data_IF_523296798872
#
_entry.id   IF_523296798872
#
_cell.length_a   1.000
_cell.length_b   1.000
_cell.length_c   1.000
_cell.angle_alpha   90.00
_cell.angle_beta   90.00
_cell.angle_gamma   90.00
#
_symmetry.space_group_name_H-M   'P 1'
#
loop_
_entity.id
_entity.type
_entity.pdbx_description
1 polymer ?
#
# COMPACT_ATOMS: atom_id res chain seq x y z
N UNK A 1 -18.65 -15.91 26.44
CA UNK A 1 -19.30 -15.34 25.18
C UNK A 1 -18.30 -15.03 24.23
N UNK A 2 -18.61 -15.03 23.04
CA UNK A 2 -18.15 -14.36 21.72
C UNK A 2 -18.22 -13.45 22.44
N UNK A 3 -17.69 -12.17 21.91
CA UNK A 3 -18.31 -11.11 21.63
C UNK A 3 -18.66 -10.16 20.41
N UNK A 4 -19.47 -10.31 20.21
CA UNK A 4 -20.44 -9.68 19.14
C UNK A 4 -20.32 -8.48 18.18
N UNK A 5 -20.14 -7.44 19.34
CA UNK A 5 -20.27 -5.79 18.62
C UNK A 5 -18.72 -5.57 18.97
N UNK A 6 -17.55 -6.63 18.77
CA UNK A 6 -15.88 -6.06 18.56
C UNK A 6 -15.28 -7.08 16.85
N UNK A 7 -14.73 -6.40 16.67
CA UNK A 7 -14.33 -7.19 15.06
C UNK A 7 -12.74 -6.97 15.15
N UNK A 8 -12.04 -7.89 14.60
CA UNK A 8 -10.61 -7.49 13.45
C UNK A 8 -10.98 -7.09 12.25
N UNK A 9 -10.55 -6.23 11.49
CA UNK A 9 -10.99 -6.02 10.05
C UNK A 9 -9.64 -5.87 9.17
N UNK A 10 -9.84 -6.29 7.78
CA UNK A 10 -8.51 -6.14 6.99
C UNK A 10 -9.26 -5.47 5.86
N UNK A 11 -8.24 -5.48 4.97
CA UNK A 11 -8.58 -5.39 3.43
C UNK A 11 -7.75 -6.04 2.29
N UNK A 12 -8.57 -6.20 0.98
CA UNK A 12 -8.12 -6.69 -0.01
C UNK A 12 -8.63 -6.21 -1.12
N UNK A 13 -7.34 -5.94 -1.90
CA UNK A 13 -7.97 -4.77 -2.69
C UNK A 13 -7.80 -5.41 -4.06
N UNK A 14 -7.24 -6.95 -4.24
CA UNK A 14 -7.69 -7.83 -5.14
C UNK A 14 -7.33 -9.54 -4.76
N UNK A 15 -7.10 -10.47 -5.93
CA UNK A 15 -6.81 -11.72 -5.37
C UNK A 15 -5.38 -11.86 -4.68
N UNK A 16 -4.82 -11.18 -5.28
CA UNK A 16 -2.81 -11.70 -4.83
C UNK A 16 -3.25 -11.15 -3.18
N UNK A 17 -3.75 -9.70 -2.71
CA UNK A 17 -3.98 -9.23 -1.21
C UNK A 17 -5.07 -10.14 -0.68
N UNK A 18 -5.90 -11.23 -1.47
CA UNK A 18 -6.69 -11.84 -0.78
C UNK A 18 -6.09 -13.26 -0.12
N UNK A 19 -4.57 -13.93 -0.94
CA UNK A 19 -4.01 -14.77 0.05
C UNK A 19 -3.29 -14.12 1.03
N UNK A 20 -3.17 -12.69 1.31
CA UNK A 20 -2.68 -12.24 2.53
C UNK A 20 -3.30 -12.24 3.67
N UNK A 21 -4.92 -11.31 3.21
CA UNK A 21 -5.67 -11.42 4.04
C UNK A 21 -6.06 -13.18 4.78
N UNK A 22 -6.14 -14.14 4.04
CA UNK A 22 -6.60 -15.58 4.29
C UNK A 22 -5.51 -15.73 5.41
N UNK A 23 -4.42 -15.88 5.29
CA UNK A 23 -3.28 -16.22 6.03
C UNK A 23 -3.39 -15.41 7.15
N UNK A 24 -3.72 -14.10 7.41
CA UNK A 24 -3.99 -13.28 8.07
C UNK A 24 -5.58 -13.72 9.30
N UNK A 25 -6.73 -14.25 8.35
CA UNK A 25 -7.68 -14.47 9.26
C UNK A 25 -7.32 -16.11 9.96
N UNK A 26 -7.03 -16.65 9.17
CA UNK A 26 -6.47 -17.91 9.50
C UNK A 26 -5.40 -17.92 10.86
N UNK A 27 -4.66 -17.01 10.77
CA UNK A 27 -3.80 -16.72 11.67
C UNK A 27 -4.39 -16.31 13.14
N UNK A 28 -5.07 -15.63 13.36
CA UNK A 28 -6.31 -15.21 14.18
C UNK A 28 -7.38 -16.01 14.90
N UNK A 29 -7.81 -17.00 13.75
CA UNK A 29 -8.53 -18.38 14.08
C UNK A 29 -7.71 -19.09 14.56
N UNK A 30 -6.19 -19.69 14.22
CA UNK A 30 -5.46 -20.60 15.01
C UNK A 30 -4.70 -19.73 16.57
N UNK A 31 -4.80 -18.62 16.75
CA UNK A 31 -4.51 -17.73 18.08
C UNK A 31 -5.86 -17.94 18.92
N UNK A 32 -6.93 -18.38 18.36
CA UNK A 32 -8.32 -18.59 19.21
C UNK A 32 -9.05 -16.81 19.29
N UNK A 33 -8.69 -16.07 18.32
CA UNK A 33 -9.22 -14.48 18.31
C UNK A 33 -10.82 -14.88 18.96
N UNK A 34 -11.53 -14.12 20.06
CA UNK A 34 -12.60 -14.48 20.50
C UNK A 34 -13.84 -13.25 19.60
N UNK A 35 -13.22 -12.64 19.04
CA UNK A 35 -14.06 -11.86 18.28
C UNK A 35 -14.19 -11.92 16.73
N UNK A 36 -15.15 -11.00 16.25
CA UNK A 36 -15.92 -11.49 14.87
C UNK A 36 -14.25 -10.91 13.58
N UNK A 37 -14.49 -11.48 12.67
CA UNK A 37 -13.53 -11.38 11.75
C UNK A 37 -14.07 -10.69 10.50
N UNK A 38 -13.72 -9.87 9.54
CA UNK A 38 -14.34 -8.99 8.79
C UNK A 38 -13.19 -8.88 7.74
N UNK A 39 -13.79 -8.54 6.06
CA UNK A 39 -12.56 -8.22 5.23
C UNK A 39 -13.57 -7.68 4.64
N UNK A 40 -12.76 -6.58 4.28
CA UNK A 40 -13.27 -5.44 3.31
C UNK A 40 -13.07 -5.95 1.86
N UNK A 41 -13.32 -5.74 0.95
CA UNK A 41 -13.09 -6.27 -0.47
C UNK A 41 -13.46 -5.18 -1.78
N UNK A 42 -13.06 -5.14 -2.38
CA UNK A 42 -13.11 -4.44 -3.83
C UNK A 42 -13.21 -5.28 -4.83
N UNK A 43 -14.86 -4.26 -5.93
CA UNK A 43 -14.85 -5.24 -7.33
C UNK A 43 -13.93 -6.07 -7.87
N UNK A 44 -12.48 -5.85 -7.56
CA UNK A 44 -11.25 -6.52 -8.43
C UNK A 44 -11.33 -7.99 -7.86
N UNK A 45 -11.76 -8.12 -6.65
CA UNK A 45 -11.60 -9.64 -5.72
C UNK A 45 -12.90 -10.51 -6.92
N UNK A 46 -12.33 -11.64 -7.25
CA UNK A 46 -12.93 -12.44 -7.76
C UNK A 46 -13.98 -13.29 -7.16
N UNK A 47 -15.16 -13.61 -7.62
CA UNK A 47 -15.99 -15.17 -7.02
C UNK A 47 -15.51 -16.02 -6.11
N UNK A 48 -14.50 -16.65 -6.91
CA UNK A 48 -13.79 -17.73 -6.12
C UNK A 48 -12.90 -17.24 -5.19
N UNK A 49 -12.47 -16.13 -4.89
CA UNK A 49 -11.73 -15.91 -3.73
C UNK A 49 -12.91 -15.31 -2.84
N UNK A 50 -13.61 -14.36 -2.87
CA UNK A 50 -14.82 -14.08 -2.37
C UNK A 50 -15.49 -15.35 -1.12
N UNK A 51 -15.83 -16.61 -2.29
CA UNK A 51 -15.96 -17.92 -1.68
C UNK A 51 -15.70 -18.29 -0.21
N UNK A 52 -13.98 -17.87 -1.03
CA UNK A 52 -12.78 -18.85 0.03
C UNK A 52 -12.64 -17.73 1.05
N UNK A 53 -12.73 -16.70 1.05
CA UNK A 53 -12.81 -15.28 2.18
C UNK A 53 -13.91 -15.72 3.29
N UNK A 54 -14.86 -16.28 2.53
CA UNK A 54 -16.34 -16.41 3.71
C UNK A 54 -16.26 -18.01 4.53
N UNK A 55 -14.90 -18.84 3.64
CA UNK A 55 -14.84 -19.80 4.42
C UNK A 55 -14.10 -19.54 5.81
N UNK A 56 -13.38 -18.48 5.91
CA UNK A 56 -12.09 -17.56 6.98
C UNK A 56 -12.71 -16.96 7.70
N UNK A 57 -13.02 -15.99 6.96
CA UNK A 57 -14.11 -14.62 8.13
C UNK A 57 -15.37 -14.69 8.20
N UNK A 58 -15.80 -14.07 8.83
CA UNK A 58 -17.38 -14.39 9.86
C UNK A 58 -18.29 -13.34 8.78
N UNK A 59 -17.15 -12.01 8.21
CA UNK A 59 -18.10 -11.31 6.94
C UNK A 59 -17.03 -10.84 6.08
N UNK A 60 -17.97 -10.68 4.99
CA UNK A 60 -16.87 -10.09 3.81
C UNK A 60 -17.86 -9.39 3.00
N UNK A 61 -17.27 -7.67 3.00
CA UNK A 61 -17.90 -6.76 2.78
C UNK A 61 -17.38 -6.03 1.56
N UNK A 62 -18.24 -5.70 0.40
CA UNK A 62 -18.01 -5.18 -0.71
C UNK A 62 -17.79 -3.95 -0.27
N UNK A 63 -16.52 -2.70 -0.95
CA UNK A 63 -16.56 -1.68 -1.31
C UNK A 63 -16.50 -1.06 -2.22
N UNK A 64 -17.27 -0.04 -2.88
CA UNK A 64 -17.46 -0.09 -3.88
C UNK A 64 -17.68 1.37 -4.28
N UNK A 65 -16.25 2.42 -4.22
CA UNK A 65 -15.78 3.56 -4.21
C UNK A 65 -16.59 4.65 -5.38
N UNK A 66 -16.83 3.96 -6.55
CA UNK A 66 -17.69 4.46 -8.12
C UNK A 66 -19.27 4.57 -7.40
N UNK A 67 -19.77 3.93 -7.18
CA UNK A 67 -21.24 3.90 -6.32
C UNK A 67 -21.38 4.43 -4.95
N UNK A 68 -20.23 4.39 -4.33
CA UNK A 68 -20.08 5.28 -2.94
C UNK A 68 -20.82 6.72 -2.89
N UNK A 69 -21.86 6.58 -2.42
CA UNK A 69 -22.43 7.85 -2.16
C UNK A 69 -21.88 9.41 -2.29
N UNK A 70 -21.73 10.75 -3.32
CA UNK A 70 -21.31 11.93 -3.75
C UNK A 70 -19.79 12.33 -3.06
N UNK A 71 -20.04 12.24 -2.10
CA UNK A 71 -19.02 13.08 -1.35
C UNK A 71 -17.54 12.14 -1.36
N UNK A 72 -17.86 10.59 -1.00
CA UNK A 72 -16.66 9.62 -1.34
C UNK A 72 -15.96 10.04 -3.09
N UNK A 73 -17.12 9.52 -3.79
CA UNK A 73 -16.59 9.92 -5.22
C UNK A 73 -16.22 11.15 -5.40
N UNK A 74 -16.52 12.22 -5.15
CA UNK A 74 -15.77 13.38 -5.08
C UNK A 74 -14.52 13.18 -4.21
N UNK A 75 -14.21 13.10 -3.23
CA UNK A 75 -12.86 12.65 -2.95
C UNK A 75 -12.11 11.79 -3.66
N UNK A 76 -12.52 11.14 -4.20
CA UNK A 76 -11.84 9.93 -5.15
C UNK A 76 -11.43 11.24 -6.81
N UNK A 77 -12.53 11.13 -7.28
CA UNK A 77 -12.41 12.15 -8.34
C UNK A 77 -11.04 13.44 -8.30
N UNK A 78 -11.12 13.70 -6.84
CA UNK A 78 -10.06 15.08 -6.30
C UNK A 78 -8.71 14.33 -6.41
N UNK A 79 -8.55 13.13 -5.75
CA UNK A 79 -7.79 12.77 -5.58
C UNK A 79 -7.47 11.10 -5.50
N UNK A 80 -7.23 10.73 -7.56
CA UNK A 80 -7.45 9.41 -7.65
C UNK A 80 -6.14 8.54 -6.98
N UNK A 81 -5.12 9.11 -7.01
CA UNK A 81 -4.12 8.03 -5.97
C UNK A 81 -4.68 7.65 -4.49
N UNK A 82 -5.29 7.98 -4.05
CA UNK A 82 -5.83 7.86 -2.85
C UNK A 82 -6.78 6.48 -3.03
N UNK A 83 -6.99 5.93 -4.14
CA UNK A 83 -8.13 5.07 -4.20
C UNK A 83 -8.23 3.88 -2.96
N UNK A 84 -6.93 3.18 -2.67
CA UNK A 84 -6.67 1.94 -1.62
C UNK A 84 -6.55 2.93 -0.67
N UNK A 85 -5.96 4.00 0.07
CA UNK A 85 -6.45 4.76 0.83
C UNK A 85 -8.18 4.97 1.53
N UNK A 86 -9.13 5.46 0.25
CA UNK A 86 -10.26 5.76 0.54
C UNK A 86 -11.24 4.23 0.67
N UNK A 87 -10.17 3.60 -0.08
CA UNK A 87 -10.88 2.14 0.35
C UNK A 87 -10.63 1.64 2.11
N UNK A 88 -9.60 1.67 2.06
CA UNK A 88 -9.12 1.36 3.65
C UNK A 88 -10.32 2.07 4.73
N UNK A 89 -10.60 3.35 4.15
CA UNK A 89 -11.43 4.52 5.54
C UNK A 89 -13.03 3.65 5.63
N UNK A 90 -13.06 3.29 4.68
CA UNK A 90 -14.45 2.34 4.67
C UNK A 90 -14.61 1.78 6.05
N UNK A 91 -13.61 1.06 6.55
CA UNK A 91 -13.56 0.43 7.91
C UNK A 91 -14.48 1.23 9.19
N UNK A 92 -14.43 2.50 9.35
CA UNK A 92 -15.05 3.31 10.07
C UNK A 92 -16.28 2.97 9.91
N UNK A 93 -17.19 2.59 8.60
CA UNK A 93 -18.73 2.76 8.53
C UNK A 93 -19.53 1.20 9.04
N UNK A 94 -18.68 0.54 9.69
CA UNK A 94 -18.84 -0.29 10.48
C UNK A 94 -19.45 -0.36 11.98
N UNK A 95 -20.38 0.35 11.63
CA UNK A 95 -21.12 1.16 12.89
C UNK A 95 -22.26 0.07 13.51
N UNK A 96 -22.13 -1.08 12.97
CA UNK A 96 -22.91 -2.02 13.67
C UNK A 96 -21.50 -2.77 15.03
N UNK A 97 -20.43 -2.82 14.87
CA UNK A 97 -18.78 -3.06 15.78
C UNK A 97 -18.74 -1.73 16.81
N UNK A 98 -18.87 -1.78 17.52
CA UNK A 98 -18.37 -0.85 19.32
C UNK A 98 -17.16 -0.29 19.15
N UNK A 99 -16.47 -1.47 18.47
CA UNK A 99 -14.55 -0.60 18.70
C UNK A 99 -14.36 -2.43 17.21
N UNK A 100 -13.30 -1.87 16.49
CA UNK A 100 -12.26 -2.61 15.77
C UNK A 100 -10.71 -2.85 15.95
N UNK A 101 -10.39 -3.59 15.70
CA UNK A 101 -8.89 -3.47 15.33
C UNK A 101 -8.49 -3.73 13.94
N UNK A 102 -7.68 -2.70 13.38
CA UNK A 102 -7.25 -3.14 11.29
C UNK A 102 -6.24 -3.49 11.97
N UNK A 103 -6.04 -4.55 11.07
CA UNK A 103 -4.52 -5.23 10.73
C UNK A 103 -4.40 -5.20 8.66
N UNK A 104 -3.36 -5.03 8.11
CA UNK A 104 -2.94 -4.88 6.75
C UNK A 104 -3.08 -6.29 6.69
N UNK A 105 -3.13 -6.66 5.29
CA UNK A 105 -3.41 -8.12 4.71
C UNK A 105 -1.84 -8.36 4.87
N UNK A 106 -0.88 -7.95 4.70
CA UNK A 106 0.27 -8.27 4.71
C UNK A 106 0.97 -8.55 6.50
N UNK A 107 -0.07 -8.34 7.41
CA UNK A 107 0.43 -9.16 8.45
C UNK A 107 0.48 -10.11 9.06
N UNK A 108 1.21 -11.03 9.84
CA UNK A 108 0.66 -12.56 10.76
C UNK A 108 0.60 -12.32 12.04
N UNK A 109 -0.60 -12.99 12.89
CA UNK A 109 -0.69 -12.81 14.29
C UNK A 109 -0.10 -14.28 14.57
N UNK A 110 1.12 -13.93 16.00
CA UNK A 110 1.60 -15.14 16.22
C UNK A 110 1.46 -15.74 17.64
N UNK A 111 0.36 -14.62 18.04
CA UNK A 111 -0.35 -14.83 19.64
C UNK A 111 -1.73 -14.41 19.60
N UNK A 112 -2.41 -14.89 20.66
CA UNK A 112 -3.66 -13.85 20.79
C UNK A 112 -3.68 -13.17 21.21
N UNK A 113 -4.44 -11.21 20.17
CA UNK A 113 -3.95 -9.99 20.82
C UNK A 113 -5.70 -9.95 20.91
N UNK A 114 -5.98 -10.15 21.82
CA UNK A 114 -7.51 -10.10 22.04
C UNK A 114 -7.91 -8.75 23.41
N UNK A 115 -6.65 -8.49 23.93
CA UNK A 115 -6.59 -7.63 24.85
C UNK A 115 -6.02 -6.09 24.32
N UNK A 116 -6.42 -6.09 22.53
CA UNK A 116 -5.79 -5.00 22.01
C UNK A 116 -7.19 -4.12 21.86
N UNK A 117 -8.55 -4.59 22.28
CA UNK A 117 -9.88 -4.04 22.49
C UNK A 117 -10.01 -3.54 23.98
N UNK A 118 -9.46 -3.29 24.68
CA UNK A 118 -8.96 -2.88 26.08
C UNK A 118 -8.63 -1.08 25.88
N UNK A 119 -7.83 -1.05 24.37
CA UNK A 119 -7.68 0.34 24.14
C UNK A 119 -8.66 1.16 23.30
N UNK A 120 -8.00 2.32 23.64
CA UNK A 120 -9.23 3.81 23.02
C UNK A 120 -9.08 4.07 21.27
N UNK A 121 -9.66 4.90 20.67
CA UNK A 121 -9.21 5.02 19.15
C UNK A 121 -8.72 6.71 19.44
N UNK A 122 -7.51 6.68 18.74
CA UNK A 122 -7.02 5.85 18.05
C UNK A 122 -5.45 5.47 18.78
N UNK A 123 -5.68 4.02 18.44
CA UNK A 123 -4.17 3.72 19.38
C UNK A 123 -3.50 3.04 18.41
N UNK A 124 -2.17 2.72 17.76
CA UNK A 124 -1.17 2.46 17.14
C UNK A 124 0.12 1.82 17.35
N UNK A 125 0.92 1.72 16.76
CA UNK A 125 2.16 0.83 17.04
C UNK A 125 3.53 2.36 16.68
N UNK A 126 4.33 2.56 16.90
CA UNK A 126 5.38 3.58 16.49
C UNK A 126 5.82 2.75 14.69
N UNK A 127 5.89 4.11 14.38
CA UNK A 127 6.74 3.67 12.77
C UNK A 127 8.14 3.39 13.01
N UNK A 128 8.67 2.45 12.75
CA UNK A 128 10.33 2.21 12.78
C UNK A 128 11.29 3.12 12.11
N UNK A 129 10.64 3.82 11.12
CA UNK A 129 11.47 4.51 10.44
C UNK A 129 11.26 6.30 11.29
N UNK A 130 9.96 6.79 11.43
CA UNK A 130 10.31 8.00 11.94
C UNK A 130 8.89 7.86 13.32
N UNK A 131 9.37 7.49 14.52
CA UNK A 131 8.76 7.22 15.51
C UNK A 131 7.66 7.95 16.13
N UNK A 132 7.85 8.95 16.18
CA UNK A 132 6.83 9.93 16.35
C UNK A 132 5.44 10.45 14.85
N UNK A 133 5.87 9.05 14.26
CA UNK A 133 4.53 8.64 13.52
C UNK A 133 3.92 7.29 13.92
N UNK A 134 3.40 6.68 13.62
CA UNK A 134 2.28 5.78 13.86
C UNK A 134 2.40 5.03 12.95
N UNK A 135 2.60 3.62 12.59
CA UNK A 135 2.54 2.84 11.52
C UNK A 135 0.98 2.38 11.28
N UNK A 136 0.50 2.48 10.21
CA UNK A 136 -1.18 2.58 10.11
C UNK A 136 -1.37 0.92 9.75
N UNK A 137 -0.31 -0.39 9.95
CA UNK A 137 -0.68 -1.39 10.03
C UNK A 137 -1.61 -2.30 10.48
N UNK A 138 -1.13 -1.62 12.07
CA UNK A 138 -2.00 -2.33 12.85
C UNK A 138 -2.71 -1.12 14.14
N UNK A 139 -4.32 -0.99 14.15
CA UNK A 139 -4.86 0.35 14.88
C UNK A 139 -5.69 -0.20 14.94
N UNK A 140 -6.11 0.76 17.13
CA UNK A 140 -7.63 0.15 17.02
C UNK A 140 -8.15 1.60 16.90
N UNK A 141 -9.44 1.51 16.80
CA UNK A 141 -10.23 2.59 16.17
C UNK A 141 -12.09 2.26 16.34
N UNK A 142 -12.76 3.26 16.44
CA UNK A 142 -14.03 2.89 16.62
C UNK A 142 -15.04 3.22 15.64
N UNK A 143 -15.70 2.52 14.94
CA UNK A 143 -16.14 2.88 13.87
C UNK A 143 -17.41 3.90 13.57
N UNK A 144 -17.59 4.73 13.49
CA UNK A 144 -17.94 6.02 13.29
C UNK A 144 -18.65 6.92 11.87
N UNK A 145 -19.54 7.57 11.61
CA UNK A 145 -19.59 7.89 10.28
C UNK A 145 -19.13 9.15 10.30
N UNK A 146 -19.44 9.81 11.36
CA UNK A 146 -18.85 11.42 11.89
C UNK A 146 -17.01 10.90 11.51
N UNK A 147 -16.34 9.99 12.21
CA UNK A 147 -15.39 9.81 12.04
C UNK A 147 -14.83 9.64 10.86
N UNK A 148 -15.46 8.78 9.85
CA UNK A 148 -14.99 8.34 8.75
C UNK A 148 -15.75 9.86 7.60
N UNK A 149 -16.90 10.71 7.47
CA UNK A 149 -16.99 12.23 7.41
C UNK A 149 -15.71 12.96 7.37
N UNK A 150 -14.96 12.82 8.43
CA UNK A 150 -14.12 14.02 8.62
C UNK A 150 -13.01 13.89 8.16
N UNK A 151 -12.58 12.28 8.14
CA UNK A 151 -11.30 11.44 7.50
C UNK A 151 -11.29 11.78 6.01
N UNK A 152 -12.23 11.46 5.40
CA UNK A 152 -12.39 11.78 4.11
C UNK A 152 -12.62 13.48 3.31
N UNK A 153 -12.83 14.76 4.86
CA UNK A 153 -12.54 15.87 4.06
C UNK A 153 -11.31 16.10 4.28
N UNK A 154 -10.40 15.62 5.06
CA UNK A 154 -9.23 15.60 5.29
C UNK A 154 -8.76 15.33 4.47
N UNK A 155 -9.02 14.07 3.67
CA UNK A 155 -8.20 13.43 2.84
C UNK A 155 -8.24 14.63 1.02
N UNK A 156 -9.69 15.30 1.61
CA UNK A 156 -10.18 16.33 0.21
C UNK A 156 -9.05 17.42 0.59
N UNK A 157 -9.29 18.02 1.75
CA UNK A 157 -8.40 19.15 1.70
C UNK A 157 -7.08 19.14 1.94
N UNK A 158 -6.55 18.26 3.13
CA UNK A 158 -5.05 18.08 2.57
C UNK A 158 -4.34 17.16 2.39
N UNK A 159 -4.89 16.32 1.35
CA UNK A 159 -4.01 15.00 1.17
C UNK A 159 -3.56 14.17 2.18
N UNK A 160 -2.54 13.05 1.28
CA UNK A 160 -1.42 12.27 2.24
C UNK A 160 -0.13 12.80 1.85
N UNK A 161 0.43 13.13 3.20
CA UNK A 161 2.01 13.60 3.03
C UNK A 161 3.27 12.28 2.25
N UNK A 162 2.46 11.27 2.13
CA UNK A 162 3.39 9.64 2.08
C UNK A 162 2.36 9.34 0.42
N UNK A 163 1.17 9.94 0.14
CA UNK A 163 0.26 9.17 -1.05
C UNK A 163 -0.76 8.19 -0.86
N UNK A 164 -0.17 7.92 0.69
CA UNK A 164 -0.97 6.60 1.41
C UNK A 164 -1.80 7.05 2.51
N UNK A 165 -2.23 5.75 3.51
CA UNK A 165 -3.46 6.17 4.25
C UNK A 165 -2.38 6.01 5.56
N UNK A 166 -0.99 5.95 5.95
CA UNK A 166 -0.52 5.95 6.98
C UNK A 166 -0.10 7.68 7.35
N UNK A 167 0.20 8.22 6.19
CA UNK A 167 0.17 9.91 6.28
C UNK A 167 -1.07 10.44 6.41
N UNK A 168 -1.97 10.09 6.02
CA UNK A 168 -3.61 10.64 5.75
C UNK A 168 -3.79 10.52 7.72
N UNK A 169 -3.62 9.53 8.14
CA UNK A 169 -4.01 9.03 9.65
C UNK A 169 -2.92 9.60 10.32
N UNK A 170 -1.65 9.86 10.11
CA UNK A 170 -0.77 10.46 11.28
C UNK A 170 -1.07 11.69 11.16
N UNK A 171 -1.33 12.58 9.89
CA UNK A 171 -2.27 13.88 10.28
C UNK A 171 -3.01 14.30 10.78
N UNK A 172 -4.63 13.15 10.58
CA UNK A 172 -5.41 13.66 11.22
C UNK A 172 -5.57 13.45 12.99
N UNK A 173 -5.21 11.76 13.02
CA UNK A 173 -4.85 11.66 14.38
C UNK A 173 -3.28 12.04 15.33
N UNK A 174 -3.08 13.32 14.97
CA UNK A 174 -1.58 14.16 15.07
C UNK A 174 -1.45 14.53 16.26
N UNK A 175 -2.04 14.36 17.55
CA UNK A 175 -1.93 14.01 18.80
C UNK A 175 -1.47 12.89 19.28
N UNK A 176 -0.60 11.81 18.36
CA UNK A 176 -1.31 10.27 18.98
C UNK A 176 0.56 10.44 20.03
N UNK A 177 1.59 11.14 19.10
CA UNK A 177 3.03 10.77 19.66
C UNK A 177 2.86 11.75 20.95
N UNK A 178 2.36 12.44 21.65
CA UNK A 178 2.56 13.44 22.38
C UNK A 178 1.23 13.85 23.63
N UNK A 179 0.22 12.92 23.18
CA UNK A 179 -1.03 13.41 24.33
C UNK A 179 -0.94 11.95 24.74
N UNK A 180 -1.24 10.87 24.58
CA UNK A 180 -1.80 9.72 25.83
C UNK A 180 -1.06 8.21 25.26
N UNK A 181 0.27 7.97 26.36
CA UNK A 181 1.06 6.76 26.12
C UNK A 181 0.19 5.81 26.24
N UNK A 182 -1.11 5.22 26.52
CA UNK A 182 -2.13 4.37 26.69
C UNK A 182 -2.17 4.18 25.36
N UNK A 183 -2.08 4.99 24.07
CA UNK A 183 -2.36 4.95 22.87
C UNK A 183 -1.23 4.41 21.88
N UNK A 184 -0.32 4.45 22.83
CA UNK A 184 0.92 3.40 22.34
C UNK A 184 0.90 2.30 21.94
N UNK A 185 0.86 1.45 21.12
CA UNK A 185 0.79 0.13 20.86
C UNK A 185 2.60 -0.29 21.09
N UNK A 186 2.25 -1.48 22.25
CA UNK A 186 3.79 -1.77 22.20
C UNK A 186 4.73 -2.53 20.47
N UNK A 187 5.46 -2.21 20.35
CA UNK A 187 5.99 -2.95 19.19
C UNK A 187 5.87 -4.29 18.33
N UNK A 188 6.00 -4.90 19.50
CA UNK A 188 5.78 -6.15 19.12
C UNK A 188 3.64 -6.51 18.62
N UNK A 189 3.23 -5.65 18.75
CA UNK A 189 1.83 -5.42 17.98
C UNK A 189 1.67 -5.37 16.77
N UNK A 190 3.21 -4.87 15.88
CA UNK A 190 3.35 -4.14 14.59
C UNK A 190 4.69 -4.30 14.17
N UNK A 191 5.79 -5.40 14.73
CA UNK A 191 6.72 -5.64 14.38
C UNK A 191 7.11 -5.71 12.68
N UNK A 192 7.65 -4.89 12.57
CA UNK A 192 8.31 -4.79 10.58
C UNK A 192 9.20 -6.17 10.68
N UNK A 193 8.85 -6.94 9.37
CA UNK A 193 9.67 -8.07 9.85
C UNK A 193 11.29 -7.71 8.79
N UNK A 194 11.31 -6.32 8.12
CA UNK A 194 12.99 -6.17 7.55
C UNK A 194 13.43 -5.77 8.53
N UNK A 195 14.55 -6.53 8.48
CA UNK A 195 15.69 -5.44 9.10
C UNK A 195 16.24 -4.92 9.64
N UNK A 196 16.26 -4.07 7.79
CA UNK A 196 16.80 -2.44 7.93
C UNK A 196 16.06 -1.63 9.41
N UNK A 197 14.60 -2.06 9.38
CA UNK A 197 13.99 -1.18 10.36
C UNK A 197 14.03 -1.53 11.73
N UNK A 198 14.79 -2.99 11.71
CA UNK A 198 14.41 -3.89 13.14
C UNK A 198 16.49 -3.58 13.92
N UNK A 199 16.57 -3.42 14.85
CA UNK A 199 17.60 -3.27 15.59
C UNK A 199 17.88 -4.52 15.86
N UNK A 200 18.84 -4.97 15.84
CA UNK A 200 18.99 -6.93 15.62
C UNK A 200 19.26 -7.16 17.13
N UNK A 201 20.09 -6.23 18.02
CA UNK A 201 20.30 -6.43 19.39
C UNK A 201 18.85 -6.53 20.23
N UNK A 202 17.94 -5.44 19.94
CA UNK A 202 17.09 -5.44 20.47
C UNK A 202 15.97 -6.76 19.91
N UNK A 203 15.85 -7.26 18.87
CA UNK A 203 14.87 -8.23 18.48
C UNK A 203 15.75 -9.40 19.23
N UNK A 204 16.92 -9.40 19.06
CA UNK A 204 17.85 -10.81 19.76
C UNK A 204 17.28 -10.78 21.61
N UNK A 205 16.57 -9.27 21.84
CA UNK A 205 16.48 -9.31 23.27
C UNK A 205 14.77 -9.56 23.39
N UNK A 206 13.98 -9.02 22.78
CA UNK A 206 12.34 -9.29 22.81
C UNK A 206 11.71 -9.78 21.99
N UNK A 207 12.24 -9.85 20.33
CA UNK A 207 11.71 -10.67 19.48
C UNK A 207 11.11 -11.97 19.72
N UNK A 208 11.31 -13.04 20.87
CA UNK A 208 10.48 -13.49 21.79
C UNK A 208 8.95 -13.84 21.81
N UNK A 209 8.99 -12.12 22.19
CA UNK A 209 7.69 -11.73 22.61
C UNK A 209 6.48 -10.85 21.50
N UNK A 210 6.72 -11.01 20.24
CA UNK A 210 6.40 -10.63 19.23
C UNK A 210 4.63 -11.50 19.31
N UNK A 211 3.72 -10.75 18.84
CA UNK A 211 2.56 -11.19 18.95
C UNK A 211 1.91 -10.81 17.21
N UNK A 212 2.48 -9.85 16.60
CA UNK A 212 1.82 -9.22 15.36
C UNK A 212 3.35 -8.98 14.12
N UNK A 213 3.38 -9.48 13.20
CA UNK A 213 4.38 -9.44 12.46
C UNK A 213 4.04 -8.58 11.24
N UNK A 214 4.28 -7.90 10.43
CA UNK A 214 4.09 -6.74 9.52
C UNK A 214 5.28 -6.95 8.15
N UNK A 215 5.06 -7.29 7.07
CA UNK A 215 5.73 -7.51 6.32
C UNK A 215 5.71 -6.76 4.89
N UNK A 216 6.15 -5.46 6.03
CA UNK A 216 6.80 -3.93 5.28
C UNK A 216 7.70 -3.99 4.15
N UNK A 217 7.41 -3.12 3.10
CA UNK A 217 8.55 -3.15 1.60
C UNK A 217 7.99 -3.57 0.75
N UNK A 218 8.14 -3.98 -0.55
CA UNK A 218 7.89 -4.37 -2.33
C UNK A 218 7.49 -5.91 -2.02
N UNK A 219 8.29 -6.64 -1.49
CA UNK A 219 8.66 -7.83 -1.38
C UNK A 219 7.36 -8.98 -0.81
N UNK A 220 6.07 -9.06 -0.85
CA UNK A 220 5.42 -9.45 0.28
C UNK A 220 5.68 -10.74 0.87
N UNK A 221 5.33 -11.71 1.18
CA UNK A 221 5.07 -13.31 1.34
C UNK A 221 4.75 -14.00 0.47
N UNK A 222 3.59 -13.64 -0.44
CA UNK A 222 3.33 -14.47 -1.83
C UNK A 222 4.05 -14.44 -2.61
N UNK A 223 4.86 -13.32 -3.04
CA UNK A 223 5.99 -13.13 -3.49
C UNK A 223 6.99 -14.14 -3.59
N UNK A 224 6.99 -14.86 -2.33
CA UNK A 224 8.21 -15.66 -2.23
C UNK A 224 8.00 -17.05 -3.19
N UNK A 225 8.78 -17.99 -3.48
CA UNK A 225 8.72 -19.98 -4.07
C UNK A 225 9.19 -19.86 -2.89
N UNK A 226 7.97 -21.47 -2.24
CA UNK A 226 8.09 -21.88 -1.25
C UNK A 226 8.09 -23.38 -1.40
N UNK A 227 9.14 -23.88 -0.89
CA UNK A 227 9.12 -25.40 -0.69
C UNK A 227 8.97 -26.60 0.01
N UNK A 228 7.48 -27.25 -0.22
CA UNK A 228 7.15 -27.96 0.81
C UNK A 228 7.74 -28.96 1.34
N UNK A 229 8.45 -29.42 0.58
CA UNK A 229 9.54 -30.60 1.36
C UNK A 229 10.19 -30.58 2.03
N UNK A 230 10.93 -29.07 2.28
CA UNK A 230 11.98 -28.75 3.01
C UNK A 230 11.26 -27.63 3.94
N UNK A 231 9.87 -26.97 3.70
CA UNK A 231 9.43 -26.53 4.85
C UNK A 231 9.95 -25.30 4.57
N UNK A 232 10.54 -24.41 3.59
CA UNK A 232 11.32 -23.59 3.68
C UNK A 232 10.83 -22.42 2.33
N UNK A 233 11.17 -21.22 2.38
CA UNK A 233 10.92 -20.32 1.27
C UNK A 233 12.16 -20.45 0.48
N UNK A 234 12.11 -20.44 -0.94
CA UNK A 234 13.43 -20.43 -1.99
C UNK A 234 14.17 -19.11 -1.66
N UNK A 235 15.13 -18.77 -1.19
CA UNK A 235 16.40 -17.81 -1.47
C UNK A 235 16.67 -17.74 -3.00
N UNK A 236 16.16 -16.11 -3.48
CA UNK A 236 16.87 -15.73 -4.49
C UNK A 236 17.84 -14.57 -4.41
N UNK A 237 19.13 -15.12 -4.38
CA UNK A 237 20.12 -14.90 -4.93
C UNK A 237 21.74 -15.05 -3.31
N UNK A 238 22.15 -14.78 -3.82
CA UNK A 238 23.65 -14.52 -2.84
C UNK A 238 23.59 -13.24 -1.76
N UNK A 239 22.88 -13.23 -1.01
CA UNK A 239 22.85 -12.24 -0.03
C UNK A 239 22.37 -13.15 1.32
N UNK A 240 22.90 -12.81 2.34
CA UNK A 240 22.54 -13.34 3.49
C UNK A 240 21.11 -12.83 3.95
N UNK A 241 20.09 -13.44 3.56
CA UNK A 241 18.87 -13.81 3.50
C UNK A 241 18.65 -13.50 5.43
N UNK A 242 17.82 -12.43 5.91
CA UNK A 242 18.21 -12.49 7.71
C UNK A 242 16.88 -13.86 8.42
N UNK A 243 17.71 -14.26 8.73
CA UNK A 243 17.31 -15.46 9.25
C UNK A 243 15.98 -15.35 10.55
N UNK A 244 15.71 -14.21 10.59
CA UNK A 244 14.47 -13.44 11.61
C UNK A 244 13.43 -13.58 10.32
N UNK A 245 13.67 -13.07 9.24
CA UNK A 245 12.59 -12.30 8.35
C UNK A 245 12.42 -14.10 7.52
N UNK A 246 13.13 -14.75 7.00
CA UNK A 246 13.31 -16.26 6.35
C UNK A 246 12.47 -16.93 7.78
N UNK A 247 12.23 -17.06 8.75
CA UNK A 247 11.39 -17.47 10.07
C UNK A 247 9.98 -17.30 10.10
N UNK A 248 9.65 -15.42 9.59
CA UNK A 248 8.75 -15.43 9.48
C UNK A 248 7.53 -15.27 8.13
N UNK A 249 8.14 -15.52 6.94
CA UNK A 249 8.18 -15.79 5.68
C UNK A 249 7.65 -17.40 5.88
N UNK A 250 8.65 -18.43 6.29
CA UNK A 250 8.33 -19.69 6.61
C UNK A 250 6.72 -19.81 7.78
N UNK A 251 6.54 -18.96 8.57
CA UNK A 251 5.38 -19.57 9.21
C UNK A 251 4.21 -19.00 8.94
N UNK A 252 4.19 -18.13 8.04
CA UNK A 252 3.51 -17.23 6.27
C UNK A 252 2.63 -18.66 5.62
N UNK A 253 3.53 -19.22 5.24
CA UNK A 253 4.19 -20.11 3.94
C UNK A 253 3.28 -21.66 4.66
N UNK A 254 3.51 -22.10 5.55
CA UNK A 254 3.17 -22.68 6.44
C UNK A 254 1.63 -23.21 6.93
N UNK A 255 1.40 -21.71 7.24
CA UNK A 255 -0.31 -21.67 6.86
C UNK A 255 -1.11 -21.38 5.76
N UNK A 256 -0.54 -21.01 4.94
CA UNK A 256 -1.06 -20.49 3.56
C UNK A 256 -1.19 -22.41 2.95
N UNK A 257 0.17 -23.26 3.05
CA UNK A 257 -0.09 -24.44 2.47
C UNK A 257 -1.13 -25.43 3.34
N UNK A 258 -1.09 -25.31 4.38
CA UNK A 258 -1.67 -26.22 5.43
C UNK A 258 -3.22 -26.30 5.50
N UNK A 259 -3.72 -25.03 5.25
CA UNK A 259 -5.07 -24.50 5.76
C UNK A 259 -5.44 -23.69 4.82
N UNK A 260 -5.18 -22.70 3.45
CA UNK A 260 -5.35 -21.80 3.14
C UNK A 260 -5.46 -22.93 1.24
N UNK A 261 -4.50 -23.48 1.15
CA UNK A 261 -4.69 -24.12 -0.04
C UNK A 261 -5.38 -25.01 -0.30
N UNK A 262 -5.69 -25.57 0.62
CA UNK A 262 -7.24 -26.69 0.59
C UNK A 262 -8.35 -26.17 0.27
N UNK A 263 -8.69 -25.12 0.72
CA UNK A 263 -9.66 -24.26 0.02
C UNK A 263 -9.93 -24.11 -1.25
N UNK A 264 -8.76 -24.21 -2.01
CA UNK A 264 -8.93 -23.66 -3.63
C UNK A 264 -9.21 -25.20 -4.20
N UNK A 265 -8.69 -26.54 -3.47
CA UNK A 265 -8.44 -27.52 -3.90
C UNK A 265 -10.60 -28.19 -3.72
N UNK A 266 -10.91 -27.71 -2.39
CA UNK A 266 -13.02 -28.21 -2.30
C UNK A 266 -13.77 -27.68 -3.53
N UNK A 267 -12.99 -26.05 -3.72
CA UNK A 267 -14.20 -25.49 -5.03
C UNK A 267 -14.22 -26.61 -6.64
N UNK A 268 -13.39 -26.73 -6.85
CA UNK A 268 -13.21 -27.64 -8.11
C UNK A 268 -14.33 -29.09 -8.24
N UNK A 269 -14.15 -29.74 -6.81
CA UNK A 269 -14.92 -30.56 -6.52
C UNK A 269 -16.56 -30.26 -6.96
N UNK A 270 -16.97 -28.90 -5.61
CA UNK A 270 -17.96 -28.10 -5.73
C UNK A 270 -18.26 -27.87 -6.78
N UNK A 271 -18.11 -27.63 -8.23
CA UNK A 271 -18.08 -26.93 -10.09
C UNK A 271 -18.59 -28.61 -9.87
N UNK A 272 -17.76 -29.22 -10.17
CA UNK A 272 -17.88 -30.75 -10.80
C UNK A 272 -19.37 -31.29 -10.87
N UNK A 273 -19.65 -31.38 -8.94
CA UNK A 273 -20.90 -31.79 -8.40
C UNK A 273 -21.60 -30.73 -8.41
N UNK A 274 -22.06 -29.41 -9.06
CA UNK A 274 -23.01 -28.90 -9.40
C UNK A 274 -23.39 -28.73 -11.04
N UNK A 275 -22.52 -29.72 -11.89
CA UNK A 275 -23.38 -30.12 -13.21
C UNK A 275 -23.63 -30.97 -13.72
N UNK A 276 -24.92 -31.41 -13.01
CA UNK A 276 -26.10 -32.94 -13.60
C UNK A 276 -26.72 -32.16 -15.06
N UNK A 277 -26.00 -32.15 -16.16
CA UNK A 277 -26.93 -32.58 -17.55
C UNK A 277 -27.87 -31.88 -18.13
N UNK A 278 -27.46 -31.21 -19.25
CA UNK A 278 -28.50 -30.69 -20.07
C UNK A 278 -27.84 -31.09 -21.42
N UNK A 279 -27.95 -32.10 -22.25
CA UNK A 279 -27.39 -33.10 -23.47
C UNK A 279 -28.84 -32.85 -24.25
N UNK A 280 -29.20 -31.66 -24.92
CA UNK A 280 -29.95 -31.80 -25.79
C UNK A 280 -29.49 -31.08 -27.01
N UNK A 281 -28.76 -31.68 -28.05
CA UNK A 281 -28.89 -31.30 -29.44
C UNK A 281 -29.47 -31.44 -30.74
N UNK A 282 -29.47 -30.67 -31.13
CA UNK A 282 -29.85 -30.78 -33.14
C UNK A 282 -30.28 -29.74 -33.86
N UNK A 283 -29.16 -29.86 -34.95
CA UNK A 283 -29.19 -28.61 -36.00
C UNK A 283 -28.69 -26.96 -35.79
N UNK A 284 -27.74 -27.14 -36.44
CA UNK A 284 -27.16 -26.40 -37.57
C UNK A 284 -28.11 -25.33 -37.78
N UNK A 285 -27.56 -24.59 -38.38
CA UNK A 285 -27.61 -23.43 -39.61
C UNK A 285 -26.38 -22.22 -40.24
N UNK A 286 -26.13 -22.57 -40.88
CA UNK A 286 -24.93 -22.17 -41.79
C UNK A 286 -25.35 -20.83 -42.29
N UNK A 287 -24.32 -19.66 -42.15
CA UNK A 287 -25.01 -18.95 -43.46
C UNK A 287 -23.54 -17.46 -43.54
N UNK A 288 -22.92 -17.49 -44.53
CA UNK A 288 -21.75 -17.02 -44.73
C UNK A 288 -21.75 -16.39 -46.07
N UNK A 289 -21.06 -15.35 -46.86
CA UNK A 289 -21.00 -14.42 -46.48
C UNK A 289 -21.67 -13.27 -47.60
N UNK A 290 -21.18 -12.05 -47.24
CA UNK A 290 -21.08 -10.87 -48.29
C UNK A 290 -20.18 -9.88 -48.05
N UNK A 291 -19.60 -9.53 -49.46
CA UNK A 291 -18.10 -8.79 -49.55
C UNK A 291 -17.89 -7.23 -50.48
N UNK A 292 -17.45 -6.64 -49.80
CA UNK A 292 -17.25 -5.00 -50.89
C UNK A 292 -17.57 -3.88 -49.45
N UNK A 293 -16.56 -2.63 -49.91
CA UNK A 293 -15.92 -2.24 -50.73
C UNK A 293 -15.30 -1.26 -50.67
N UNK A 294 -13.89 -0.52 -50.31
CA UNK A 294 -13.25 0.84 -50.91
C UNK A 294 -13.72 1.81 -50.13
N UNK A 295 -12.41 1.91 -49.43
CA UNK A 295 -11.37 3.45 -49.07
C UNK A 295 -11.90 4.93 -49.92
N UNK A 296 -11.27 6.08 -49.96
CA UNK A 296 -11.35 6.88 -48.82
C UNK A 296 -11.49 8.27 -49.19
N UNK A 297 -11.53 9.12 -48.45
CA UNK A 297 -10.90 10.25 -48.23
C UNK A 297 -11.72 11.75 -48.79
N UNK A 298 -11.66 13.27 -48.70
CA UNK A 298 -10.47 13.84 -47.99
C UNK A 298 -10.58 14.94 -47.12
N UNK A 299 -9.69 15.29 -46.95
CA UNK A 299 -9.98 17.25 -45.91
C UNK A 299 -9.41 18.17 -46.57
N UNK A 300 -9.83 19.03 -46.34
CA UNK A 300 -9.46 20.22 -46.91
C UNK A 300 -9.38 21.87 -46.15
N UNK A 301 -8.99 22.89 -46.17
CA UNK A 301 -9.31 24.08 -45.27
C UNK A 301 -10.08 25.01 -46.06
N UNK A 302 -10.15 26.34 -45.84
CA UNK A 302 -9.22 27.20 -45.63
C UNK A 302 -8.97 28.18 -44.41
N UNK A 303 -7.95 29.38 -44.11
CA UNK A 303 -8.17 30.39 -43.36
C UNK A 303 -7.90 31.66 -44.14
N UNK A 304 -8.16 32.80 -43.09
CA UNK A 304 -8.40 34.35 -43.61
C UNK A 304 -7.62 35.23 -42.20
N UNK A 305 -7.42 35.90 -42.48
CA UNK A 305 -6.28 37.05 -41.22
C UNK A 305 -7.03 38.42 -41.05
N UNK A 306 -6.23 39.45 -40.48
CA UNK A 306 -5.91 40.18 -39.38
C UNK A 306 -6.92 40.87 -38.21
N UNK A 307 -6.34 41.80 -38.02
CA UNK A 307 -5.75 43.25 -37.82
C UNK A 307 -5.14 43.42 -36.33
N UNK A 308 -3.88 43.95 -36.40
CA UNK A 308 -3.44 44.33 -35.44
C UNK A 308 -3.67 45.71 -34.82
N UNK A 309 -3.42 45.80 -32.95
CA UNK A 309 -2.85 47.01 -33.02
C UNK A 309 -2.46 47.11 -31.39
N UNK A 310 -1.44 48.26 -31.06
CA UNK A 310 -0.80 47.98 -29.97
C UNK A 310 -0.33 49.22 -29.02
N UNK A 311 0.20 48.84 -28.12
CA UNK A 311 0.86 50.54 -27.12
C UNK A 311 0.98 50.07 -25.65
N UNK A 312 2.51 50.51 -25.56
CA UNK A 312 2.92 50.54 -23.80
C UNK A 312 3.62 51.60 -23.84
N UNK A 313 4.68 52.23 -22.16
CA UNK A 313 4.31 51.74 -21.41
C UNK A 313 3.69 52.91 -20.53
N UNK A 314 4.44 53.85 -19.72
CA UNK A 314 6.20 54.06 -19.41
C UNK A 314 6.35 53.54 -17.89
N UNK A 315 7.08 54.02 -17.12
CA UNK A 315 7.85 54.02 -16.08
C UNK A 315 8.48 55.22 -15.53
N UNK A 316 8.80 55.38 -14.09
CA UNK A 316 10.66 55.93 -13.98
C UNK A 316 10.47 55.33 -12.45
N UNK A 317 11.57 54.77 -12.25
CA UNK A 317 12.67 55.38 -11.49
C UNK A 317 13.12 55.01 -9.78
N UNK A 318 13.35 54.12 -9.11
CA UNK A 318 14.29 55.00 -7.74
C UNK A 318 15.17 53.78 -7.38
N UNK A 319 16.40 54.29 -6.77
CA UNK A 319 17.27 53.56 -6.18
C UNK A 319 18.12 53.91 -4.50
N UNK A 320 18.74 52.70 -4.12
CA UNK A 320 19.66 52.61 -3.48
C UNK A 320 20.36 51.59 -2.55
N UNK A 321 21.22 51.66 -1.83
CA UNK A 321 21.50 50.25 -1.06
C UNK A 321 22.83 50.85 0.22
N UNK A 322 22.88 50.00 0.84
CA UNK A 322 24.02 50.42 1.99
C UNK A 322 24.42 48.94 2.73
N UNK A 323 25.52 48.55 3.33
CA UNK A 323 25.84 48.01 4.37
C UNK A 323 25.59 46.25 4.95
N UNK A 324 26.26 45.59 5.42
CA UNK A 324 27.96 45.55 5.50
C UNK A 324 28.37 44.53 5.80
N UNK A 325 29.77 43.89 6.21
CA UNK A 325 30.48 42.80 6.35
C UNK A 325 29.80 42.20 7.71
N UNK A 326 30.14 40.76 7.79
CA UNK A 326 31.37 40.11 8.48
C UNK A 326 31.42 38.27 8.53
N UNK A 327 32.30 37.67 8.21
CA UNK A 327 32.94 37.08 8.93
C UNK A 327 34.11 35.40 8.58
N UNK A 328 34.93 35.70 8.75
CA UNK A 328 36.30 34.31 8.85
C UNK A 328 35.73 33.45 7.77
N UNK A 329 36.92 33.02 6.97
CA UNK A 329 37.48 31.88 6.08
C UNK A 329 38.26 31.06 7.17
N UNK A 330 38.29 29.75 7.18
CA UNK A 330 39.04 29.12 7.08
C UNK A 330 39.67 27.49 6.41
N UNK A 331 40.80 27.59 5.69
CA UNK A 331 41.50 27.08 5.05
C UNK A 331 40.61 26.10 4.22
N UNK A 332 41.05 26.24 2.72
CA UNK A 332 40.76 25.42 2.13
C UNK A 332 42.17 24.36 1.80
N UNK A 333 42.36 22.99 2.16
CA UNK A 333 43.40 22.07 1.35
C UNK A 333 42.65 21.75 0.35
N UNK A 334 42.83 22.12 -1.16
CA UNK A 334 42.46 22.12 -2.48
C UNK A 334 43.16 20.86 -2.68
N UNK A 335 42.97 19.52 -3.01
CA UNK A 335 43.87 18.64 -3.30
C UNK A 335 42.81 18.63 -4.87
N UNK A 336 43.94 19.03 -6.10
CA UNK A 336 42.86 18.78 -7.20
C UNK A 336 43.66 16.94 -7.68
N UNK A 337 42.66 16.24 -7.70
CA UNK A 337 42.26 15.18 -7.93
C UNK A 337 41.99 15.29 -9.65
N UNK A 338 42.24 15.24 -10.32
CA UNK A 338 41.63 15.37 -11.70
C UNK A 338 41.13 14.26 -12.14
N UNK A 339 39.45 14.14 -12.05
CA UNK A 339 38.82 13.09 -12.93
C UNK A 339 39.13 13.05 -13.82
N UNK A 340 39.24 11.93 -13.94
CA UNK A 340 39.55 10.85 -15.25
C UNK A 340 38.58 10.87 -15.64
N UNK A 341 37.47 11.27 -16.59
CA UNK A 341 36.27 11.54 -17.15
C UNK A 341 35.44 10.11 -17.86
N UNK A 342 34.80 9.30 -17.19
CA UNK A 342 34.81 8.06 -17.32
C UNK A 342 34.03 7.51 -19.13
N UNK A 343 33.89 6.81 -19.73
CA UNK A 343 33.45 6.40 -21.01
C UNK A 343 31.76 6.50 -20.73
N UNK A 344 31.27 6.45 -21.48
CA UNK A 344 29.38 6.44 -21.26
C UNK A 344 28.69 5.53 -20.80
N UNK A 345 29.94 4.17 -21.63
CA UNK A 345 29.59 2.39 -21.49
C UNK A 345 29.42 2.63 -19.68
N UNK A 346 30.85 3.37 -19.39
CA UNK A 346 31.20 2.82 -17.89
C UNK A 346 30.35 3.75 -16.92
N UNK A 347 30.03 4.66 -17.24
CA UNK A 347 28.83 5.80 -16.52
C UNK A 347 27.88 4.66 -16.17
N UNK A 348 27.21 4.30 -17.85
CA UNK A 348 25.99 3.25 -17.71
C UNK A 348 26.41 1.93 -16.95
N UNK A 349 27.41 1.27 -16.92
CA UNK A 349 27.16 0.45 -15.92
C UNK A 349 27.46 0.70 -14.91
N UNK A 350 27.84 2.03 -14.29
CA UNK A 350 27.69 2.15 -12.87
C UNK A 350 26.40 2.65 -12.19
N UNK A 351 25.86 2.77 -13.12
CA UNK A 351 24.06 2.82 -13.36
C UNK A 351 23.02 1.70 -13.30
N UNK A 352 23.24 0.86 -13.85
CA UNK A 352 23.12 -0.98 -13.55
C UNK A 352 23.61 -1.23 -12.22
N UNK A 353 25.17 -0.87 -12.04
CA UNK A 353 25.87 -1.52 -10.79
C UNK A 353 24.93 -0.67 -10.01
N UNK A 354 23.80 -0.04 -9.75
CA UNK A 354 23.06 0.70 -8.89
C UNK A 354 24.29 1.76 -7.96
N UNK A 355 25.15 2.47 -8.73
CA UNK A 355 26.49 3.26 -7.93
C UNK A 355 26.45 4.32 -8.91
N UNK A 356 25.07 5.15 -8.25
CA UNK A 356 24.51 6.25 -9.43
C UNK A 356 25.22 7.64 -8.76
N UNK A 357 26.33 8.65 -9.24
CA UNK A 357 26.42 9.86 -8.76
C UNK A 357 25.35 10.86 -8.35
N UNK A 358 24.62 10.69 -7.39
CA UNK A 358 23.34 11.26 -6.63
C UNK A 358 23.77 12.89 -6.15
N UNK A 359 24.82 13.09 -6.35
CA UNK A 359 25.61 14.56 -5.74
C UNK A 359 26.59 15.10 -7.30
N UNK A 360 26.59 14.55 -8.18
CA UNK A 360 27.51 15.22 -9.68
C UNK A 360 26.60 14.88 -10.72
N UNK A 361 26.92 13.83 -11.29
CA UNK A 361 26.72 13.64 -12.66
C UNK A 361 25.05 13.83 -12.94
N UNK A 362 24.72 12.44 -11.92
CA UNK A 362 23.27 11.57 -11.77
C UNK A 362 22.39 12.71 -10.86
N UNK A 363 22.90 13.92 -10.33
CA UNK A 363 22.35 14.60 -9.31
C UNK A 363 20.92 15.19 -9.88
N UNK A 364 19.59 14.87 -9.19
CA UNK A 364 18.08 14.88 -9.90
C UNK A 364 18.29 16.37 -10.71
N UNK A 365 19.14 17.70 -10.34
CA UNK A 365 18.66 18.67 -10.96
C UNK A 365 19.29 18.99 -12.12
N UNK A 366 20.56 18.23 -12.32
CA UNK A 366 20.88 18.05 -13.59
C UNK A 366 20.03 17.28 -14.73
N UNK A 367 19.29 16.08 -14.23
CA UNK A 367 18.72 15.41 -14.96
C UNK A 367 17.70 16.00 -15.16
N UNK A 368 16.73 16.66 -14.37
CA UNK A 368 15.90 17.55 -14.90
C UNK A 368 15.93 18.73 -16.02
N UNK A 369 17.31 19.42 -15.57
CA UNK A 369 17.74 20.46 -17.00
C UNK A 369 17.77 19.80 -17.87
N UNK A 370 18.19 18.59 -18.10
CA UNK A 370 18.36 17.66 -19.32
C UNK A 370 16.99 17.40 -19.58
N UNK A 371 16.13 17.26 -19.25
CA UNK A 371 14.87 16.64 -19.50
C UNK A 371 13.78 18.10 -19.62
N UNK A 372 14.04 19.28 -18.94
CA UNK A 372 13.06 20.61 -19.29
C UNK A 372 13.71 21.17 -20.84
N UNK A 373 14.86 20.78 -20.99
CA UNK A 373 16.02 21.21 -22.10
C UNK A 373 15.73 20.02 -23.63
N UNK A 374 14.80 19.04 -23.34
CA UNK A 374 14.18 17.77 -24.46
C UNK A 374 13.05 18.42 -24.64
N UNK A 375 12.52 19.20 -23.74
CA UNK A 375 10.50 19.01 -23.89
C UNK A 375 10.35 20.86 -24.11
N UNK A 376 11.45 21.64 -25.06
CA UNK A 376 11.51 22.36 -25.76
C UNK A 376 11.60 22.42 -27.50
#
# INVERSE_FOLDING_TARGET
>A
MPVSDQAFVTLATNDVYSQGALVLGQSLRNQRATRKLVVLITPQVSSLLRVILSKVFDEVIEVNLIDSADYIHLAFLKRPELGVTLTKLHCWTLTHYSKCVFLDADTLVLANIDELFDRTEFSAAPDPGWPDCFNSGVFVFQPSLETHGLLLQHATDHGSFDGADQGLLNSFFSSWSTADINKHLPFIYNLSSNTAYTYSPAFKRFGSSVKVVHFLGPTKPWNYKYNPQTGSVLEEGSGLANQHQTSFLNLWWKIYQHSILPLYGSFRVEEEHASPGHSAGIRELCTKPAAGSSQPWPAEGPSEQTVVTDDTPPSPKGCHSEDVDLAMSVFEISIEEKVKELSPEEERRKWEEGRIDYMGKDAFARIQEKLDRFLQ
#
